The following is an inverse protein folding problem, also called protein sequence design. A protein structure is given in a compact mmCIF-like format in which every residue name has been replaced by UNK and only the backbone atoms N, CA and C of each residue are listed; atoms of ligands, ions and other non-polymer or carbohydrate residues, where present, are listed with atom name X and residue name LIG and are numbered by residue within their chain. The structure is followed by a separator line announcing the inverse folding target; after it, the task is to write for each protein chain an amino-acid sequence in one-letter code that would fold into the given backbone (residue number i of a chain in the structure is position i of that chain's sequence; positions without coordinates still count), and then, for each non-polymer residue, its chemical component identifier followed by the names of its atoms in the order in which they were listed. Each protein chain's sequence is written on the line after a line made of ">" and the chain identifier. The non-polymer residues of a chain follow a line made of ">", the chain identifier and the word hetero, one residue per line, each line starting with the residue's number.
data_IF_456016329373
#
_entry.id   IF_456016329373
#
_cell.length_a   1.000
_cell.length_b   1.000
_cell.length_c   1.000
_cell.angle_alpha   90.00
_cell.angle_beta   90.00
_cell.angle_gamma   90.00
#
_symmetry.space_group_name_H-M   'P 1'
#
loop_
_entity.id
_entity.type
_entity.pdbx_description
1 polymer ?
#
# COMPACT_ATOMS: atom_id res chain seq x y z
N UNK A 1 -22.22 -3.85 -6.63
CA UNK A 1 -21.06 -4.27 -6.38
C UNK A 1 -20.84 -4.76 -4.79
N UNK A 2 -20.02 -5.78 -4.46
CA UNK A 2 -19.40 -5.67 -3.09
C UNK A 2 -18.99 -4.88 -2.59
N UNK A 3 -18.87 -4.31 -1.64
CA UNK A 3 -18.45 -3.46 -0.78
C UNK A 3 -17.66 -4.26 0.08
N UNK A 4 -16.19 -3.83 0.78
CA UNK A 4 -15.53 -4.67 1.83
C UNK A 4 -15.29 -3.47 3.12
N UNK A 5 -15.91 -3.34 3.94
CA UNK A 5 -16.42 -2.50 5.48
C UNK A 5 -14.72 -2.74 5.79
N UNK A 6 -14.46 -1.63 6.77
CA UNK A 6 -12.90 -1.57 7.32
C UNK A 6 -13.17 -2.33 8.49
N UNK A 7 -11.53 -2.66 8.72
CA UNK A 7 -11.51 -3.99 10.02
C UNK A 7 -11.11 -3.40 10.62
N UNK A 8 -10.08 -1.89 10.56
CA UNK A 8 -9.00 -1.01 11.30
C UNK A 8 -9.43 0.02 11.62
N UNK A 9 -11.12 0.50 10.99
CA UNK A 9 -11.05 2.12 11.62
C UNK A 9 -11.45 2.12 13.10
N UNK A 10 -10.72 3.10 13.75
CA UNK A 10 -10.85 3.24 14.92
C UNK A 10 -10.16 2.39 16.04
N UNK A 11 -9.36 1.70 15.03
CA UNK A 11 -8.18 1.43 15.77
C UNK A 11 -6.01 1.44 15.56
N UNK A 12 -6.09 1.15 14.12
CA UNK A 12 -5.04 1.71 13.35
C UNK A 12 -5.30 3.23 12.88
N UNK A 13 -6.49 3.64 12.51
CA UNK A 13 -6.55 5.18 12.01
C UNK A 13 -7.94 5.54 12.83
N UNK A 14 -8.10 6.87 12.74
CA UNK A 14 -9.45 7.64 13.21
C UNK A 14 -10.86 6.80 12.67
N UNK A 15 -11.52 6.25 13.39
CA UNK A 15 -12.94 5.76 12.73
C UNK A 15 -14.08 7.12 12.02
N UNK A 16 -13.47 8.22 12.10
CA UNK A 16 -14.92 9.15 11.44
C UNK A 16 -14.11 9.88 10.23
N UNK A 17 -14.61 10.41 9.60
CA UNK A 17 -14.16 10.90 8.50
C UNK A 17 -13.48 12.17 8.91
N UNK A 18 -14.04 13.02 9.85
CA UNK A 18 -13.41 14.60 10.54
C UNK A 18 -12.36 14.29 11.07
N UNK A 19 -12.00 13.21 11.92
CA UNK A 19 -11.16 12.80 12.84
C UNK A 19 -9.80 11.58 12.14
N UNK A 20 -10.52 11.48 11.17
CA UNK A 20 -9.37 10.86 10.26
C UNK A 20 -8.71 11.75 9.27
N UNK A 21 -9.74 12.58 8.60
CA UNK A 21 -8.66 13.71 8.15
C UNK A 21 -7.28 14.70 9.20
N UNK A 22 -8.36 15.00 10.07
CA UNK A 22 -7.21 15.52 11.61
C UNK A 22 -6.10 15.01 11.83
N UNK A 23 -6.21 13.71 12.07
CA UNK A 23 -5.19 12.61 12.05
C UNK A 23 -4.09 12.62 10.83
N UNK A 24 -4.28 12.54 9.93
CA UNK A 24 -3.73 12.61 7.88
C UNK A 24 -3.02 13.81 8.20
N UNK A 25 -3.96 15.09 8.54
CA UNK A 25 -3.06 16.46 8.44
C UNK A 25 -1.58 16.28 9.20
N UNK A 26 -2.09 15.39 10.66
CA UNK A 26 -1.00 15.54 11.66
C UNK A 26 0.14 15.24 11.47
N UNK A 27 -0.25 13.96 10.64
CA UNK A 27 1.01 12.99 9.67
C UNK A 27 1.49 13.89 8.60
N UNK A 28 1.21 14.40 8.59
CA UNK A 28 1.91 15.52 7.35
C UNK A 28 2.86 16.89 7.58
N UNK A 29 2.03 16.95 8.75
CA UNK A 29 2.74 18.44 9.56
C UNK A 29 3.45 17.69 10.45
N UNK A 30 3.89 16.36 10.94
CA UNK A 30 4.11 16.09 12.06
C UNK A 30 5.78 16.28 11.48
N UNK A 31 6.36 16.67 13.26
CA UNK A 31 8.74 16.75 12.28
C UNK A 31 9.11 15.53 11.59
N UNK A 32 8.64 14.29 11.54
CA UNK A 32 8.72 13.33 10.98
C UNK A 32 8.78 12.74 9.71
N UNK A 33 7.45 13.72 10.03
CA UNK A 33 6.45 13.95 8.20
C UNK A 33 7.29 14.85 7.28
N UNK A 34 6.07 15.38 6.36
CA UNK A 34 7.26 16.44 5.28
C UNK A 34 6.91 17.38 6.01
N UNK A 35 6.71 17.86 6.71
CA UNK A 35 6.51 19.07 7.30
C UNK A 35 5.18 20.06 6.67
N UNK A 36 4.25 19.41 5.59
CA UNK A 36 3.46 20.30 4.72
C UNK A 36 2.04 19.34 3.78
N UNK A 37 0.70 19.77 3.47
CA UNK A 37 0.36 18.78 3.14
C UNK A 37 0.43 18.67 1.85
N UNK A 38 0.05 17.64 1.39
CA UNK A 38 0.54 17.13 -0.08
C UNK A 38 -0.56 17.88 -0.94
N UNK A 39 0.30 18.41 -2.56
CA UNK A 39 -0.78 19.02 -3.10
C UNK A 39 -0.33 17.93 -4.77
N UNK A 40 -1.25 17.33 -4.90
CA UNK A 40 -0.63 16.70 -6.21
C UNK A 40 -0.46 17.27 -7.74
N UNK A 41 0.60 17.04 -8.07
CA UNK A 41 1.00 17.85 -9.32
C UNK A 41 0.33 16.72 -10.68
N UNK A 42 -0.47 17.92 -10.92
CA UNK A 42 -1.72 17.58 -12.11
C UNK A 42 -0.91 17.55 -13.79
N UNK A 43 0.46 18.00 -13.58
CA UNK A 43 1.55 18.25 -14.69
C UNK A 43 2.53 17.34 -14.91
N UNK A 44 2.87 16.23 -16.02
CA UNK A 44 3.96 15.97 -16.86
C UNK A 44 4.04 14.14 -16.28
N UNK A 45 4.73 13.87 -17.20
CA UNK A 45 4.85 12.31 -16.70
C UNK A 45 4.99 12.11 -15.27
N UNK A 46 5.16 10.91 -14.51
CA UNK A 46 5.28 10.45 -13.61
C UNK A 46 6.69 9.43 -13.20
N UNK A 47 7.66 9.66 -12.96
CA UNK A 47 8.79 9.19 -12.59
C UNK A 47 8.93 7.99 -11.47
N UNK A 48 7.98 7.84 -10.58
CA UNK A 48 7.84 7.40 -8.91
C UNK A 48 7.21 6.02 -9.65
N UNK A 49 8.22 4.60 -9.94
CA UNK A 49 7.26 3.21 -10.14
C UNK A 49 6.99 2.59 -9.27
N UNK A 50 7.39 2.45 -8.12
CA UNK A 50 6.77 2.11 -6.55
C UNK A 50 7.52 2.69 -5.58
N UNK A 51 6.65 2.74 -4.24
CA UNK A 51 6.82 3.12 -2.83
C UNK A 51 6.68 1.78 -1.99
N UNK A 52 7.58 1.87 -0.73
CA UNK A 52 7.52 1.09 0.26
C UNK A 52 6.76 1.73 1.32
N UNK A 53 6.14 1.46 1.77
CA UNK A 53 5.43 2.23 3.23
C UNK A 53 4.90 1.67 4.45
N UNK A 54 5.24 2.08 5.55
CA UNK A 54 4.81 1.47 6.85
C UNK A 54 3.29 1.21 7.05
N UNK A 55 2.53 0.14 7.69
CA UNK A 55 1.64 -0.79 8.23
C UNK A 55 1.16 -0.50 9.58
N UNK A 56 1.75 -0.03 10.08
CA UNK A 56 1.39 0.40 11.90
C UNK A 56 0.34 1.24 11.61
N UNK A 57 -0.29 1.15 13.34
CA UNK A 57 -1.24 2.54 13.24
C UNK A 57 -0.59 3.43 12.83
N UNK A 58 -1.64 4.70 12.83
CA UNK A 58 -1.37 5.85 12.19
C UNK A 58 -0.76 6.69 13.41
N UNK A 59 -0.59 6.63 14.53
CA UNK A 59 0.06 7.37 15.74
C UNK A 59 1.47 6.78 15.78
N UNK A 60 1.70 5.47 15.55
CA UNK A 60 2.96 5.00 15.25
C UNK A 60 4.05 5.24 13.99
N UNK A 61 3.41 5.06 12.66
CA UNK A 61 3.89 4.99 11.49
C UNK A 61 3.34 5.82 10.34
N UNK A 62 2.37 6.75 10.71
CA UNK A 62 1.89 7.71 10.03
C UNK A 62 2.60 9.00 9.31
N UNK A 63 3.27 9.20 10.54
CA UNK A 63 4.60 10.43 9.98
C UNK A 63 5.26 10.07 8.88
N UNK A 64 5.35 8.86 8.95
CA UNK A 64 6.83 8.32 8.09
C UNK A 64 6.01 7.50 6.72
N UNK A 65 4.91 7.29 6.50
CA UNK A 65 3.96 6.97 5.96
C UNK A 65 3.57 8.50 4.65
N UNK A 66 3.46 9.11 5.73
CA UNK A 66 3.07 10.65 4.74
C UNK A 66 3.99 11.17 4.04
N UNK A 67 5.41 11.03 4.34
CA UNK A 67 6.51 11.43 3.50
C UNK A 67 6.61 10.41 1.81
N UNK A 68 6.13 9.29 2.31
CA UNK A 68 5.56 8.53 0.90
C UNK A 68 5.06 9.26 0.06
N UNK A 69 3.71 9.12 0.62
CA UNK A 69 2.74 9.73 -0.03
C UNK A 69 2.80 11.42 -0.61
N UNK A 70 3.36 11.90 0.01
CA UNK A 70 3.57 13.41 -0.31
C UNK A 70 4.87 13.26 -1.57
N UNK A 71 5.57 12.55 -1.50
CA UNK A 71 6.39 12.17 -2.52
C UNK A 71 5.77 11.77 -4.06
N UNK A 72 4.36 11.00 -3.75
CA UNK A 72 4.00 10.84 -4.78
C UNK A 72 3.37 12.07 -5.24
N UNK A 73 2.50 12.46 -4.61
CA UNK A 73 1.49 13.31 -4.72
C UNK A 73 2.88 14.78 -5.92
N UNK A 74 3.81 14.78 -5.30
CA UNK A 74 4.43 15.79 -6.07
C UNK A 74 4.96 15.32 -7.43
N UNK A 75 5.34 13.66 -7.40
CA UNK A 75 5.40 13.08 -9.00
C UNK A 75 4.38 13.06 -10.09
N UNK A 76 2.95 13.12 -9.40
CA UNK A 76 2.03 13.06 -10.04
C UNK A 76 0.94 12.15 -9.68
N UNK A 77 -0.41 12.32 -10.01
CA UNK A 77 -1.22 11.14 -10.01
C UNK A 77 -1.38 10.03 -11.09
N UNK A 78 -1.30 8.95 -10.28
CA UNK A 78 -1.51 7.35 -10.92
C UNK A 78 -2.93 7.54 -11.23
N UNK A 79 -3.26 6.59 -12.22
CA UNK A 79 -4.18 5.97 -12.80
C UNK A 79 -4.53 4.53 -11.68
N UNK A 80 -4.00 3.85 -11.53
CA UNK A 80 -3.97 3.08 -10.48
C UNK A 80 -2.97 2.75 -9.50
N UNK A 81 -3.51 2.09 -8.43
CA UNK A 81 -2.32 1.55 -6.95
C UNK A 81 -2.49 0.13 -6.87
N UNK A 82 -1.54 -0.45 -7.68
CA UNK A 82 -1.26 -1.91 -7.47
C UNK A 82 -0.37 -2.16 -5.47
N UNK A 83 -1.09 -2.45 -4.52
CA UNK A 83 -0.93 -2.18 -3.12
C UNK A 83 -0.87 -4.20 -2.83
N UNK A 84 0.37 -4.24 -2.33
CA UNK A 84 0.83 -5.52 -2.24
C UNK A 84 1.18 -5.50 -0.58
N UNK A 85 0.69 -6.25 0.24
CA UNK A 85 0.86 -6.05 1.65
C UNK A 85 1.12 -7.79 2.15
N UNK A 86 1.60 -8.32 3.14
CA UNK A 86 1.45 -9.63 3.82
C UNK A 86 0.28 -9.78 4.61
N UNK A 87 -0.06 -10.74 4.87
CA UNK A 87 -1.15 -11.71 5.60
C UNK A 87 -0.96 -12.17 6.81
N UNK A 88 -0.95 -11.04 7.95
CA UNK A 88 -1.62 -11.04 9.15
C UNK A 88 -1.73 -12.06 9.84
N UNK A 89 -3.34 -12.76 9.00
CA UNK A 89 -4.26 -13.46 9.78
C UNK A 89 -4.01 -15.22 9.19
N UNK A 90 -3.56 -15.06 8.49
CA UNK A 90 -3.25 -16.34 8.04
C UNK A 90 -4.99 -17.21 7.33
N UNK A 91 -5.50 -16.34 6.78
CA UNK A 91 -7.14 -16.84 6.09
C UNK A 91 -6.47 -16.56 4.42
N UNK A 92 -7.04 -17.32 4.36
CA UNK A 92 -7.13 -17.61 2.56
C UNK A 92 -5.64 -18.53 1.93
N UNK A 93 -5.90 -17.94 0.56
CA UNK A 93 -4.85 -18.62 -0.28
C UNK A 93 -3.25 -18.29 -0.31
N UNK A 94 -1.87 -18.53 -0.43
CA UNK A 94 -0.75 -17.99 -0.19
C UNK A 94 -0.66 -16.86 -0.91
N UNK A 95 -0.98 -16.50 -1.96
CA UNK A 95 -0.99 -14.94 -2.92
C UNK A 95 -2.56 -14.77 -3.07
N UNK A 96 -3.25 -13.85 -2.20
CA UNK A 96 -4.50 -13.34 -2.76
C UNK A 96 -4.94 -12.21 -3.27
N UNK A 97 -5.83 -12.25 -4.67
CA UNK A 97 -5.87 -11.05 -5.33
C UNK A 97 -7.65 -10.65 -5.50
N UNK A 98 -8.15 -9.81 -4.82
CA UNK A 98 -9.32 -9.28 -5.30
C UNK A 98 -9.55 -8.49 -7.13
N UNK A 99 -10.32 -9.06 -7.42
CA UNK A 99 -10.32 -8.48 -9.23
C UNK A 99 -11.95 -7.95 -9.12
N UNK A 100 -12.75 -7.59 -8.31
CA UNK A 100 -13.90 -6.44 -8.53
C UNK A 100 -14.03 -6.19 -6.97
N UNK A 101 -15.20 -4.97 -7.04
CA UNK A 101 -15.76 -4.91 -5.81
C UNK A 101 -15.04 -3.06 -5.60
N UNK A 102 -14.92 -2.76 -4.28
CA UNK A 102 -14.39 -2.09 -3.71
C UNK A 102 -14.17 -1.92 -2.13
N UNK A 103 -13.66 -0.86 -1.48
CA UNK A 103 -13.37 -1.22 0.20
C UNK A 103 -13.60 0.22 0.40
N UNK A 104 -14.57 0.37 1.81
CA UNK A 104 -14.69 1.77 2.47
C UNK A 104 -13.46 1.78 3.24
N UNK A 105 -13.66 3.56 3.68
CA UNK A 105 -12.92 3.72 4.57
C UNK A 105 -13.63 4.61 5.15
N UNK A 106 -13.33 5.78 6.09
CA UNK A 106 -14.25 7.10 6.83
C UNK A 106 -14.25 8.33 5.81
N UNK A 107 -13.25 8.08 4.78
CA UNK A 107 -12.85 9.13 3.88
C UNK A 107 -14.00 8.45 2.79
N UNK A 108 -14.42 7.44 2.49
CA UNK A 108 -15.10 7.16 1.19
C UNK A 108 -15.18 6.34 1.07
N UNK A 109 -15.22 5.57 -0.30
CA UNK A 109 -15.15 4.24 -1.12
C UNK A 109 -14.31 4.24 -2.33
N UNK A 110 -13.29 3.22 -2.36
CA UNK A 110 -12.42 3.12 -3.48
C UNK A 110 -12.64 1.77 -4.18
N UNK A 111 -12.79 1.43 -5.68
CA UNK A 111 -12.98 0.72 -6.48
C UNK A 111 -11.53 0.18 -6.86
N UNK A 112 -12.10 -1.36 -6.39
CA UNK A 112 -11.15 -2.13 -7.53
C UNK A 112 -10.61 -1.92 -8.81
N UNK A 113 -9.71 -1.74 -9.36
CA UNK A 113 -9.34 -1.49 -10.65
C UNK A 113 -9.65 -3.12 -11.27
N UNK A 114 -10.94 -3.63 -11.45
CA UNK A 114 -11.07 -4.62 -12.20
C UNK A 114 -10.08 -4.92 -13.49
N UNK A 115 -9.88 -4.71 -14.02
CA UNK A 115 -9.25 -4.82 -15.45
C UNK A 115 -7.66 -4.92 -15.37
N UNK A 116 -6.84 -4.27 -14.59
CA UNK A 116 -5.54 -4.27 -14.14
C UNK A 116 -5.22 -5.61 -13.08
N UNK A 117 -6.28 -6.01 -12.16
CA UNK A 117 -6.59 -6.73 -11.63
C UNK A 117 -6.62 -8.46 -12.22
N UNK A 118 -7.74 -8.40 -13.01
CA UNK A 118 -7.23 -9.64 -14.09
C UNK A 118 -6.15 -9.56 -14.96
N UNK A 119 -5.83 -8.98 -15.30
CA UNK A 119 -4.30 -9.07 -15.78
C UNK A 119 -3.27 -9.65 -15.51
N UNK A 120 -3.00 -8.73 -14.10
CA UNK A 120 -2.14 -9.64 -12.88
C UNK A 120 -2.42 -11.09 -12.86
N UNK A 121 -3.68 -11.48 -12.44
CA UNK A 121 -3.95 -12.88 -12.07
C UNK A 121 -3.51 -13.82 -13.62
N UNK A 122 -3.68 -13.20 -14.59
CA UNK A 122 -3.91 -14.07 -15.69
C UNK A 122 -2.31 -14.68 -15.92
N UNK A 123 -1.47 -13.39 -15.26
CA UNK A 123 -0.04 -13.22 -15.64
C UNK A 123 0.74 -14.51 -14.86
N UNK A 124 -0.11 -14.90 -13.55
CA UNK A 124 0.95 -16.00 -12.64
C UNK A 124 -0.50 -17.04 -11.80
N UNK A 125 0.15 -18.35 -11.98
CA UNK A 125 -0.61 -19.37 -11.79
C UNK A 125 -0.58 -19.79 -9.86
N UNK A 126 -0.20 -18.74 -9.32
CA UNK A 126 0.01 -18.62 -7.73
C UNK A 126 -0.73 -17.79 -6.76
N UNK A 127 -1.81 -17.04 -8.08
CA UNK A 127 -2.27 -15.41 -7.26
C UNK A 127 -3.81 -16.52 -7.29
N UNK A 128 -4.47 -16.49 -7.14
CA UNK A 128 -5.42 -16.99 -6.86
C UNK A 128 -7.03 -15.64 -6.43
N UNK A 129 -7.50 -15.90 -6.85
CA UNK A 129 -8.73 -14.71 -6.29
C UNK A 129 -9.64 -15.19 -5.28
N UNK A 130 -9.44 -14.40 -4.47
CA UNK A 130 -9.64 -15.22 -2.74
C UNK A 130 -10.09 -13.65 -2.05
N UNK A 131 -11.15 -13.46 -1.78
CA UNK A 131 -11.57 -12.50 -0.68
C UNK A 131 -11.38 -12.23 0.66
N UNK A 132 -11.61 -13.89 1.30
CA UNK A 132 -11.20 -14.49 2.64
C UNK A 132 -9.71 -13.80 3.28
N UNK A 133 -8.84 -13.98 2.34
CA UNK A 133 -7.09 -13.32 2.58
C UNK A 133 -7.30 -11.57 3.12
N UNK A 134 -8.27 -10.92 2.44
CA UNK A 134 -8.56 -9.61 2.37
C UNK A 134 -9.44 -8.98 4.05
N UNK A 135 -10.58 -9.73 4.02
CA UNK A 135 -11.51 -9.38 4.62
C UNK A 135 -11.01 -8.92 6.08
N UNK A 136 -10.34 -9.28 6.95
CA UNK A 136 -9.65 -8.90 8.32
C UNK A 136 -8.28 -8.47 8.39
N UNK A 137 -7.41 -8.68 6.95
CA UNK A 137 -5.97 -7.76 7.15
C UNK A 137 -6.22 -6.69 6.79
N UNK A 138 -4.82 -6.02 7.37
CA UNK A 138 -4.87 -4.25 7.89
C UNK A 138 -3.52 -4.19 6.66
N UNK A 139 -3.02 -5.08 6.25
CA UNK A 139 -1.32 -3.75 5.52
C UNK A 139 -2.19 -3.38 4.25
N UNK A 140 -3.16 -3.77 3.73
CA UNK A 140 -3.59 -2.86 2.64
C UNK A 140 -4.53 -2.02 3.07
N UNK A 141 -5.59 -2.24 3.99
CA UNK A 141 -6.08 -1.26 4.27
C UNK A 141 -6.10 0.48 4.97
N UNK A 142 -5.03 0.07 5.62
CA UNK A 142 -3.99 1.74 6.06
C UNK A 142 -3.34 2.30 4.93
N UNK A 143 -3.55 1.96 3.91
CA UNK A 143 -3.03 2.49 2.89
C UNK A 143 -3.63 3.35 2.09
N UNK A 144 -4.84 3.08 1.85
CA UNK A 144 -6.03 3.53 1.68
C UNK A 144 -6.59 4.72 1.74
N UNK A 145 -6.26 5.02 3.02
CA UNK A 145 -7.15 6.38 3.67
C UNK A 145 -5.72 8.21 3.38
N UNK A 146 -4.32 7.72 3.55
CA UNK A 146 -3.22 8.36 2.59
C UNK A 146 -3.79 8.52 0.77
N UNK A 147 -4.27 7.42 0.50
CA UNK A 147 -4.53 7.58 -0.98
C UNK A 147 -5.69 8.27 -1.19
N UNK A 148 -6.80 8.23 -0.84
CA UNK A 148 -8.60 8.71 -0.52
C UNK A 148 -8.15 10.18 -0.51
N UNK A 149 -6.62 10.43 0.72
CA UNK A 149 -7.37 12.06 1.26
C UNK A 149 -6.18 12.55 0.05
N UNK A 150 -5.46 12.34 -0.44
CA UNK A 150 -4.23 12.67 -1.30
C UNK A 150 -4.87 12.91 -2.59
N UNK A 151 -5.50 12.50 -3.09
CA UNK A 151 -6.45 12.13 -4.39
C UNK A 151 -7.87 12.40 -5.08
N UNK A 152 -8.69 11.48 -4.14
CA UNK A 152 -10.02 11.26 -3.88
C UNK A 152 -10.53 9.95 -3.65
N UNK A 153 -11.34 10.11 -3.67
CA UNK A 153 -12.04 8.06 -3.81
C UNK A 153 -12.13 7.54 -4.92
N UNK A 154 -12.12 8.55 -6.23
CA UNK A 154 -11.93 8.20 -7.90
C UNK A 154 -10.78 7.19 -7.98
N UNK A 155 -9.89 7.09 -7.18
CA UNK A 155 -8.65 6.74 -7.49
C UNK A 155 -8.84 5.19 -7.06
N UNK A 156 -8.55 4.34 -8.20
CA UNK A 156 -8.92 2.85 -8.38
C UNK A 156 -7.71 2.51 -7.97
N UNK A 157 -7.67 0.58 -7.52
CA UNK A 157 -6.11 0.28 -6.83
C UNK A 157 -6.93 -1.54 -6.92
N UNK A 158 -5.78 -1.81 -6.99
CA UNK A 158 -5.54 -3.66 -6.93
C UNK A 158 -5.07 -3.84 -5.27
N UNK A 159 -6.01 -4.60 -4.58
CA UNK A 159 -5.15 -5.16 -3.73
C UNK A 159 -4.66 -7.18 -3.75
N UNK A 160 -3.41 -6.94 -3.15
CA UNK A 160 -2.74 -8.58 -3.27
C UNK A 160 -2.52 -8.60 -2.32
N UNK A 161 -2.55 -9.55 -1.46
CA UNK A 161 -2.29 -9.74 0.09
C UNK A 161 -1.10 -11.09 0.04
N UNK A 162 0.06 -11.14 0.32
CA UNK A 162 0.52 -12.57 0.45
C UNK A 162 1.00 -13.02 1.69
N UNK A 163 0.89 -14.48 1.91
CA UNK A 163 1.11 -15.59 2.93
C UNK A 163 2.33 -15.83 2.70
N UNK A 164 2.72 -16.36 1.41
CA UNK A 164 3.92 -16.28 0.68
C UNK A 164 4.64 -15.73 0.52
N UNK A 165 5.73 -15.68 1.13
CA UNK A 165 6.95 -14.09 1.23
C UNK A 165 8.53 -14.49 0.51
N UNK A 166 8.34 -16.03 0.34
CA UNK A 166 9.65 -16.42 0.02
C UNK A 166 10.23 -15.29 -1.14
N UNK A 167 11.39 -15.42 -1.59
CA UNK A 167 12.01 -14.81 -2.78
C UNK A 167 11.16 -15.39 -4.23
N UNK A 168 11.33 -16.77 -4.37
CA UNK A 168 10.32 -17.45 -5.71
C UNK A 168 9.25 -16.87 -6.07
N UNK A 169 8.21 -16.57 -4.86
CA UNK A 169 6.91 -16.06 -5.06
C UNK A 169 6.89 -15.01 -5.15
N UNK A 170 7.89 -13.82 -4.30
CA UNK A 170 7.96 -12.51 -4.48
C UNK A 170 8.20 -11.69 -5.68
N UNK A 171 9.26 -12.77 -6.58
CA UNK A 171 9.49 -12.92 -8.38
C UNK A 171 8.67 -12.91 -8.89
N UNK A 172 7.79 -14.14 -8.96
CA UNK A 172 6.52 -14.92 -9.59
C UNK A 172 5.59 -13.38 -9.54
N UNK A 173 5.16 -13.32 -8.17
CA UNK A 173 4.55 -12.06 -8.01
C UNK A 173 4.54 -10.36 -8.66
N UNK A 174 5.79 -10.40 -8.81
CA UNK A 174 6.66 -9.13 -8.99
C UNK A 174 6.64 -9.27 -11.10
N UNK A 175 7.17 -9.93 -11.34
CA UNK A 175 6.73 -10.13 -12.68
C UNK A 175 5.40 -9.94 -13.18
N UNK A 176 4.44 -10.85 -12.76
CA UNK A 176 2.85 -10.73 -13.27
C UNK A 176 2.71 -9.31 -12.97
N UNK A 177 2.75 -8.39 -12.00
CA UNK A 177 2.47 -7.13 -11.97
C UNK A 177 3.55 -6.36 -12.83
N UNK A 178 4.63 -6.49 -13.12
CA UNK A 178 4.92 -5.52 -14.05
C UNK A 178 4.66 -5.95 -15.27
N UNK A 179 4.41 -7.45 -16.12
CA UNK A 179 3.91 -7.21 -17.10
C UNK A 179 2.58 -6.70 -17.59
N UNK A 180 1.63 -6.96 -16.79
CA UNK A 180 0.41 -6.69 -16.50
C UNK A 180 0.23 -4.89 -16.31
N UNK A 181 1.09 -4.18 -15.59
CA UNK A 181 1.32 -2.38 -15.68
C UNK A 181 2.00 -2.26 -16.87
N UNK A 182 2.68 -2.47 -17.88
CA UNK A 182 3.42 -2.01 -18.41
C UNK A 182 2.93 -1.37 -19.46
N UNK A 183 3.64 0.08 -19.22
CA UNK A 183 3.17 0.95 -20.16
C UNK A 183 1.80 1.82 -19.86
N UNK A 184 1.18 1.23 -18.56
CA UNK A 184 0.56 2.24 -17.74
C UNK A 184 0.71 3.26 -17.00
N UNK A 185 0.32 4.19 -16.58
CA UNK A 185 0.29 4.54 -15.42
C UNK A 185 0.25 4.32 -13.80
N UNK A 186 0.36 3.39 -14.02
CA UNK A 186 0.04 2.88 -12.30
C UNK A 186 1.43 2.97 -11.92
N UNK A 187 1.13 2.39 -10.03
CA UNK A 187 2.06 2.79 -9.01
C UNK A 187 2.23 1.27 -8.36
N UNK A 188 3.29 1.06 -8.29
CA UNK A 188 3.35 -0.05 -7.43
C UNK A 188 3.36 0.23 -5.24
N UNK A 189 2.43 -0.42 -4.70
CA UNK A 189 2.81 -0.20 -3.08
C UNK A 189 3.48 -1.33 -2.47
N UNK A 190 4.57 -1.27 -2.00
CA UNK A 190 4.77 -2.59 -0.94
C UNK A 190 4.33 -1.66 0.20
N UNK A 191 3.75 -2.69 0.83
CA UNK A 191 2.91 -2.44 2.23
C UNK A 191 4.42 -2.99 3.56
N UNK A 192 5.28 -2.33 3.81
CA UNK A 192 6.02 -3.04 4.75
C UNK A 192 6.34 -2.41 6.06
N UNK A 193 6.03 -2.86 7.07
CA UNK A 193 6.96 -2.55 8.45
C UNK A 193 8.49 -2.96 8.38
N UNK A 194 9.22 -2.16 9.25
CA UNK A 194 10.88 -2.62 9.59
C UNK A 194 10.67 -3.87 10.74
N UNK A 195 11.90 -3.52 11.83
CA UNK A 195 12.02 -4.51 13.02
C UNK A 195 11.10 -4.08 13.83
N UNK A 196 10.71 -4.88 14.42
CA UNK A 196 9.36 -4.57 15.58
C UNK A 196 10.63 -5.27 17.05
N UNK A 197 9.74 -4.42 18.05
CA UNK A 197 9.86 -5.09 19.50
C UNK A 197 11.45 -4.99 19.72
N UNK A 198 11.95 -4.47 18.96
CA UNK A 198 13.66 -4.40 19.28
C UNK A 198 13.88 -2.94 19.89
N UNK A 199 15.22 -2.56 20.46
CA UNK A 199 15.83 -1.35 20.67
C UNK A 199 16.55 -0.53 19.99
N UNK A 200 16.19 0.62 19.76
CA UNK A 200 16.21 1.54 18.31
C UNK A 200 18.38 1.20 17.66
N UNK A 201 19.13 0.87 19.02
CA UNK A 201 20.35 0.49 18.16
C UNK A 201 19.99 -0.37 17.15
N UNK A 202 19.44 -1.58 17.36
CA UNK A 202 19.68 -2.93 16.97
C UNK A 202 18.48 -2.62 15.68
N UNK A 203 17.33 -1.93 15.79
CA UNK A 203 16.12 -1.83 15.07
C UNK A 203 16.82 -0.85 13.54
N UNK A 204 17.63 0.36 14.37
CA UNK A 204 18.16 1.23 12.94
C UNK A 204 19.18 0.51 12.46
N UNK A 205 20.00 -0.66 13.34
CA UNK A 205 21.56 -1.08 12.05
C UNK A 205 20.36 -2.47 11.46
N UNK A 206 19.45 -3.25 11.58
CA UNK A 206 18.69 -3.86 10.81
C UNK A 206 17.98 -3.44 9.74
N UNK A 207 16.83 -1.93 9.88
CA UNK A 207 16.56 -1.66 8.99
C UNK A 207 17.02 -0.63 7.44
N UNK A 208 18.46 0.14 8.16
CA UNK A 208 19.11 0.37 7.69
C UNK A 208 19.80 -0.67 6.40
N UNK A 209 19.92 -1.66 7.01
CA UNK A 209 20.53 -2.86 5.84
C UNK A 209 20.08 -3.25 4.78
N UNK A 210 18.12 -3.57 5.08
CA UNK A 210 17.07 -3.74 4.24
C UNK A 210 16.85 -2.66 3.28
N UNK A 211 17.02 -1.44 4.06
CA UNK A 211 16.78 0.05 3.04
C UNK A 211 17.94 0.12 2.14
N UNK A 212 18.93 -0.14 2.82
CA UNK A 212 20.68 -0.32 1.53
C UNK A 212 20.24 -1.54 0.58
N UNK A 213 19.60 -2.39 0.59
CA UNK A 213 19.32 -3.47 -0.31
C UNK A 213 17.90 -3.02 -1.26
N UNK A 214 17.08 -1.93 -0.51
CA UNK A 214 16.17 -1.48 -1.39
C UNK A 214 16.09 -0.58 -2.24
N UNK A 215 17.49 0.04 -2.17
CA UNK A 215 17.84 1.19 -2.77
C UNK A 215 18.79 0.95 -3.80
N UNK A 216 19.32 -0.16 -3.58
CA UNK A 216 20.49 -1.33 -4.84
C UNK A 216 19.46 -2.05 -5.60
N UNK A 217 18.53 -2.05 -5.06
CA UNK A 217 17.10 -3.02 -6.01
C UNK A 217 18.17 -4.21 -6.24
N UNK A 218 18.61 -4.90 -4.97
CA UNK A 218 19.34 -6.04 -4.70
C UNK A 218 17.97 -6.43 -3.78
N UNK A 219 17.62 -7.90 -4.81
CA UNK A 219 16.34 -8.80 -3.86
C UNK A 219 17.29 -9.46 -3.43
N UNK A 220 18.43 -10.23 -4.21
CA UNK A 220 18.78 -11.53 -3.38
C UNK A 220 19.34 -11.54 -2.13
N UNK A 221 19.56 -10.45 -1.51
CA UNK A 221 20.17 -9.69 -0.37
C UNK A 221 19.29 -9.28 0.88
N UNK A 222 17.74 -8.81 0.05
CA UNK A 222 17.02 -8.62 1.47
C UNK A 222 16.87 -9.80 2.28
#
# INVERSE_FOLDING_TARGET
>A
MKVRSPCQAGAFYAGTKSSLTKQIDSCFLHKLGPGKLPAPNKKGKRSIVALVCPHAGYMYSGPVAANSYFALAKDGIPETCVIMGPNHTGMGSGVSIMIEGAWETPLGTSSIDAETAKKIQEQSKIIDVDESAHRLEHSIEVQLPFLQYTYGTNLKFVPICMMMQDLTTSCEVGEAISNAISGSNAIIIASSDMTHYENQAAASKKDMSVIEQILGLDEESL
#
